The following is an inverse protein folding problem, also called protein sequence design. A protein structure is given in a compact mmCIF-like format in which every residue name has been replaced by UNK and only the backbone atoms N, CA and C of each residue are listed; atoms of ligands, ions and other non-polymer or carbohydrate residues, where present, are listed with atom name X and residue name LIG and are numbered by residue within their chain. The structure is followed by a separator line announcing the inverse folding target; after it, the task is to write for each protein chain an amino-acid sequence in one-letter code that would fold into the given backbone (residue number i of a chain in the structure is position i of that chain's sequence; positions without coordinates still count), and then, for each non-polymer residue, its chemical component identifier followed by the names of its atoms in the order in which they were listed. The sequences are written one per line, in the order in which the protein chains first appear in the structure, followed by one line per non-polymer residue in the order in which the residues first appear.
data_IF_055656830508
#
_entry.id   IF_055656830508
#
_cell.length_a   1.000
_cell.length_b   1.000
_cell.length_c   1.000
_cell.angle_alpha   90.00
_cell.angle_beta   90.00
_cell.angle_gamma   90.00
#
_symmetry.space_group_name_H-M   'P 1'
#
loop_
_entity.id
_entity.type
_entity.pdbx_description
1 polymer ?
#
# COMPACT_ATOMS: atom_id res chain seq x y z
N UNK A 1 -15.21 -0.96 -39.28
CA UNK A 1 -15.24 -1.96 -37.85
C UNK A 1 -14.49 -3.67 -38.24
N UNK A 2 -13.99 -4.22 -37.93
CA UNK A 2 -13.12 -5.40 -38.84
C UNK A 2 -11.67 -4.52 -39.76
N UNK A 3 -10.50 -4.29 -39.01
CA UNK A 3 -9.39 -4.60 -39.32
C UNK A 3 -8.09 -3.37 -38.53
N UNK A 4 -8.98 -3.67 -37.60
CA UNK A 4 -7.37 -3.29 -36.48
C UNK A 4 -7.12 -4.03 -35.49
N UNK A 5 -7.08 -4.70 -35.36
CA UNK A 5 -6.78 -6.36 -34.68
C UNK A 5 -5.38 -6.91 -34.93
N UNK A 6 -4.93 -6.69 -36.21
CA UNK A 6 -3.82 -7.57 -36.72
C UNK A 6 -2.81 -7.02 -36.96
N UNK A 7 -2.16 -5.47 -36.36
CA UNK A 7 -1.16 -4.81 -36.56
C UNK A 7 -0.39 -5.09 -34.67
N UNK A 8 -0.94 -5.21 -33.97
CA UNK A 8 0.24 -5.10 -33.30
C UNK A 8 0.84 -6.65 -32.78
N UNK A 9 0.85 -7.39 -33.69
CA UNK A 9 1.65 -8.88 -32.97
C UNK A 9 2.58 -8.91 -33.70
N UNK A 10 3.37 -7.91 -34.94
CA UNK A 10 4.74 -7.77 -35.45
C UNK A 10 5.35 -7.02 -35.11
N UNK A 11 5.33 -6.66 -33.97
CA UNK A 11 6.66 -5.63 -33.70
C UNK A 11 7.64 -6.52 -32.89
N UNK A 12 7.38 -7.64 -32.03
CA UNK A 12 8.07 -8.50 -31.34
C UNK A 12 9.10 -9.50 -31.96
N UNK A 13 9.85 -9.33 -33.07
CA UNK A 13 10.44 -10.23 -33.28
C UNK A 13 11.22 -9.62 -34.55
N UNK A 14 11.81 -9.25 -34.24
CA UNK A 14 13.50 -8.88 -34.90
C UNK A 14 14.78 -8.49 -33.57
N UNK A 15 16.04 -9.30 -33.71
CA UNK A 15 17.59 -9.04 -33.08
C UNK A 15 17.90 -9.78 -31.78
N UNK A 16 17.93 -11.03 -31.56
CA UNK A 16 19.51 -11.69 -31.41
C UNK A 16 20.50 -12.40 -32.58
N UNK A 17 21.56 -11.59 -31.99
CA UNK A 17 22.71 -12.45 -32.68
C UNK A 17 23.70 -11.96 -32.00
N UNK A 18 24.65 -12.97 -30.70
CA UNK A 18 25.14 -13.47 -30.25
C UNK A 18 26.06 -12.50 -29.40
N UNK A 19 27.02 -12.42 -28.09
CA UNK A 19 27.93 -13.16 -28.19
C UNK A 19 28.03 -14.18 -26.64
N UNK A 20 28.51 -15.28 -26.67
CA UNK A 20 28.62 -15.65 -24.83
C UNK A 20 29.99 -15.29 -24.92
N UNK A 21 30.73 -14.86 -23.94
CA UNK A 21 32.38 -15.71 -23.28
C UNK A 21 31.75 -15.22 -21.87
N UNK A 22 32.18 -16.14 -21.21
CA UNK A 22 32.57 -16.53 -19.82
C UNK A 22 32.64 -15.91 -18.41
N UNK A 23 32.30 -16.72 -17.30
CA UNK A 23 32.41 -16.62 -16.15
C UNK A 23 32.54 -15.31 -15.37
N UNK A 24 32.06 -15.07 -14.08
CA UNK A 24 31.82 -14.57 -13.16
C UNK A 24 30.69 -14.61 -11.94
N UNK A 25 30.49 -14.94 -10.88
CA UNK A 25 29.39 -15.71 -9.90
C UNK A 25 28.59 -14.47 -9.61
N UNK A 26 27.57 -14.45 -9.07
CA UNK A 26 26.70 -13.97 -8.03
C UNK A 26 24.99 -13.23 -8.88
N UNK A 27 24.19 -13.66 -7.68
CA UNK A 27 23.05 -12.79 -7.73
C UNK A 27 21.68 -12.48 -8.39
N UNK A 28 20.37 -12.37 -8.27
CA UNK A 28 19.14 -11.98 -9.11
C UNK A 28 17.70 -12.43 -8.68
N UNK A 29 17.45 -12.26 -7.11
CA UNK A 29 16.25 -12.55 -7.21
C UNK A 29 15.72 -11.10 -8.11
N UNK A 30 14.21 -11.42 -8.25
CA UNK A 30 13.31 -10.33 -9.30
C UNK A 30 12.35 -9.49 -8.27
N UNK A 31 12.80 -8.31 -8.22
CA UNK A 31 12.12 -7.63 -7.06
C UNK A 31 11.13 -7.24 -7.33
N UNK A 32 9.98 -7.31 -7.01
CA UNK A 32 8.62 -6.66 -7.09
C UNK A 32 8.92 -5.24 -6.71
N UNK A 33 8.32 -4.55 -7.42
CA UNK A 33 8.36 -2.56 -7.01
C UNK A 33 7.63 -2.58 -6.23
N UNK A 34 7.44 -2.92 -4.44
CA UNK A 34 6.84 -2.12 -3.67
C UNK A 34 7.99 -1.18 -3.00
N UNK A 35 7.50 0.09 -3.24
CA UNK A 35 8.32 0.93 -2.68
C UNK A 35 8.34 1.15 -1.12
N UNK A 36 9.63 0.75 -0.64
CA UNK A 36 9.47 0.85 0.98
C UNK A 36 9.63 2.24 0.99
N UNK A 37 8.98 2.61 1.98
CA UNK A 37 9.01 3.89 2.98
C UNK A 37 9.62 3.82 3.84
N UNK A 38 11.13 3.86 4.20
CA UNK A 38 11.87 3.88 5.74
C UNK A 38 11.17 4.47 6.58
N UNK A 39 10.37 4.11 7.58
CA UNK A 39 10.01 4.53 8.80
C UNK A 39 10.96 4.74 9.56
N UNK A 40 11.55 6.53 9.44
CA UNK A 40 12.74 6.55 10.44
C UNK A 40 11.47 6.82 12.12
N UNK A 41 11.75 5.83 13.00
CA UNK A 41 11.20 6.19 14.67
C UNK A 41 11.87 7.57 14.47
N UNK A 42 10.70 8.37 15.19
CA UNK A 42 10.81 9.30 15.83
C UNK A 42 10.11 9.02 17.39
N UNK A 43 11.19 9.03 18.43
CA UNK A 43 9.98 8.82 19.48
C UNK A 43 9.86 10.27 20.24
N UNK A 44 8.51 9.99 20.22
CA UNK A 44 7.47 10.80 20.48
C UNK A 44 7.65 10.53 22.02
N UNK A 45 8.38 11.84 22.95
CA UNK A 45 8.15 11.81 24.76
C UNK A 45 6.77 12.63 24.53
N UNK A 46 5.87 11.95 25.07
CA UNK A 46 5.05 12.74 25.73
C UNK A 46 5.21 13.28 27.27
N UNK A 47 4.83 14.61 27.84
CA UNK A 47 4.97 14.84 28.79
C UNK A 47 3.12 14.90 29.68
N UNK A 48 2.95 14.09 30.95
CA UNK A 48 1.92 14.33 31.76
C UNK A 48 1.78 15.21 32.00
N UNK A 49 0.59 16.56 31.58
CA UNK A 49 -0.17 17.09 32.83
C UNK A 49 -1.23 16.30 33.76
N UNK A 50 -1.18 16.77 34.82
CA UNK A 50 -2.13 16.18 36.25
C UNK A 50 -3.32 16.95 35.95
N UNK A 51 -4.37 16.30 35.76
CA UNK A 51 -5.13 17.13 36.88
C UNK A 51 -6.29 16.63 38.09
N UNK A 52 -6.85 16.75 39.29
CA UNK A 52 -7.34 15.98 40.35
C UNK A 52 -8.87 16.62 40.13
N UNK A 53 -10.02 15.96 40.22
CA UNK A 53 -10.77 15.98 40.95
C UNK A 53 -11.57 14.73 41.12
N UNK A 54 -11.50 14.13 42.22
CA UNK A 54 -12.49 13.83 42.99
C UNK A 54 -14.21 13.14 42.53
N UNK A 55 -14.17 11.91 43.01
CA UNK A 55 -15.71 11.42 43.85
C UNK A 55 -17.09 11.96 43.68
N UNK A 56 -17.86 11.23 43.73
CA UNK A 56 -18.46 10.10 44.27
C UNK A 56 -20.15 9.82 43.52
N UNK A 57 -20.54 8.43 43.66
CA UNK A 57 -21.58 7.88 44.00
C UNK A 57 -21.75 6.91 42.64
N UNK A 58 -22.13 5.96 44.25
CA UNK A 58 -22.40 4.28 43.60
C UNK A 58 -24.22 4.20 43.48
N UNK A 59 -24.35 3.49 42.39
CA UNK A 59 -25.85 2.97 43.05
C UNK A 59 -25.47 1.42 42.09
N UNK A 60 -26.07 0.49 43.01
CA UNK A 60 -26.08 -0.72 42.99
C UNK A 60 -26.95 -1.17 41.91
N UNK A 61 -26.48 -2.49 40.96
CA UNK A 61 -27.42 -3.63 41.14
C UNK A 61 -27.02 -4.50 40.28
N UNK A 62 -27.21 -5.85 40.88
CA UNK A 62 -27.38 -7.09 40.56
C UNK A 62 -26.22 -7.84 39.92
N UNK A 63 -25.09 -8.53 40.97
CA UNK A 63 -24.40 -9.72 39.83
C UNK A 63 -25.73 -10.92 39.56
N UNK A 64 -25.61 -11.01 37.79
CA UNK A 64 -25.80 -11.98 37.30
C UNK A 64 -24.83 -13.30 37.21
N UNK A 65 -25.26 -14.89 38.22
CA UNK A 65 -24.27 -15.65 37.86
C UNK A 65 -23.57 -15.81 36.49
N UNK A 66 -22.64 -15.51 36.00
CA UNK A 66 -21.97 -16.18 34.79
C UNK A 66 -21.44 -17.53 35.27
N UNK A 67 -21.80 -18.54 34.60
CA UNK A 67 -21.32 -19.76 34.32
C UNK A 67 -19.96 -19.74 33.95
N UNK A 68 -19.08 -20.39 34.22
CA UNK A 68 -17.57 -20.53 34.13
C UNK A 68 -17.74 -21.15 32.50
N UNK A 69 -16.55 -20.33 31.92
CA UNK A 69 -16.22 -21.29 30.44
C UNK A 69 -15.97 -22.72 30.50
N UNK A 70 -16.85 -23.70 29.97
CA UNK A 70 -16.65 -24.67 29.82
C UNK A 70 -15.34 -25.21 28.68
N UNK A 71 -14.21 -25.44 29.96
CA UNK A 71 -12.91 -26.25 29.47
C UNK A 71 -13.33 -27.22 27.70
N UNK A 72 -13.07 -26.28 26.77
CA UNK A 72 -12.85 -26.66 24.80
C UNK A 72 -11.90 -27.67 25.43
N UNK A 73 -12.54 -29.11 25.16
CA UNK A 73 -11.67 -30.56 25.24
C UNK A 73 -10.45 -30.06 23.67
N UNK A 74 -9.41 -29.82 23.78
CA UNK A 74 -8.47 -29.98 22.43
C UNK A 74 -8.90 -30.86 21.66
N UNK A 75 -9.86 -30.91 20.33
CA UNK A 75 -9.75 -31.57 19.36
C UNK A 75 -8.68 -32.09 18.98
N UNK A 76 -8.20 -33.81 19.16
CA UNK A 76 -6.93 -33.92 18.81
C UNK A 76 -7.35 -34.02 17.06
N UNK A 77 -6.82 -33.25 16.21
CA UNK A 77 -6.51 -33.15 15.07
C UNK A 77 -5.91 -33.91 14.57
N UNK A 78 -6.16 -35.16 14.34
CA UNK A 78 -5.51 -36.00 13.99
C UNK A 78 -5.91 -36.05 12.32
N UNK A 79 -4.77 -35.28 11.33
CA UNK A 79 -4.84 -35.13 9.83
C UNK A 79 -4.92 -36.74 9.33
N UNK A 80 -5.72 -36.63 7.95
CA UNK A 80 -5.17 -38.42 7.29
C UNK A 80 -4.28 -38.61 6.64
N UNK A 81 -2.93 -38.11 7.43
CA UNK A 81 -1.20 -38.45 7.35
C UNK A 81 -0.65 -38.35 8.66
N UNK A 82 -2.01 -38.33 9.73
CA UNK A 82 -1.29 -39.10 11.40
C UNK A 82 -0.54 -37.66 12.14
N UNK A 83 -0.12 -36.55 11.43
CA UNK A 83 0.84 -35.52 11.94
C UNK A 83 -0.09 -34.30 12.89
N UNK A 84 0.61 -34.24 13.63
CA UNK A 84 0.21 -33.07 14.73
C UNK A 84 1.05 -31.95 15.13
N UNK A 85 0.18 -31.29 15.67
CA UNK A 85 0.58 -29.47 15.44
C UNK A 85 2.27 -29.58 16.66
N UNK A 86 2.23 -30.57 17.66
CA UNK A 86 3.11 -30.68 18.36
C UNK A 86 4.25 -31.16 17.43
N UNK A 87 4.34 -31.90 16.94
CA UNK A 87 4.95 -32.84 15.70
C UNK A 87 5.56 -31.40 14.84
N UNK A 88 5.02 -31.06 14.10
CA UNK A 88 5.06 -29.92 13.39
C UNK A 88 5.75 -28.72 14.00
N UNK A 89 5.75 -28.63 15.02
CA UNK A 89 6.55 -27.59 16.12
C UNK A 89 7.89 -27.73 16.00
N UNK A 90 8.05 -29.23 16.33
CA UNK A 90 9.53 -29.44 15.75
C UNK A 90 10.23 -29.65 14.82
N UNK A 91 9.81 -29.75 14.09
CA UNK A 91 10.16 -30.03 12.28
C UNK A 91 11.06 -28.52 12.12
N UNK A 92 12.02 -29.14 11.19
CA UNK A 92 12.83 -27.96 10.72
C UNK A 92 12.26 -28.03 9.04
N UNK A 93 12.86 -26.93 8.05
CA UNK A 93 12.20 -26.90 6.79
C UNK A 93 12.78 -28.36 6.05
N UNK A 94 14.38 -28.94 6.96
CA UNK A 94 14.39 -30.18 6.52
C UNK A 94 14.01 -31.13 6.13
N UNK A 95 13.60 -31.49 7.76
CA UNK A 95 12.27 -32.64 7.58
C UNK A 95 11.16 -32.89 7.16
N UNK A 96 10.80 -31.41 6.17
CA UNK A 96 10.19 -31.79 5.51
C UNK A 96 9.93 -31.72 4.12
N UNK A 97 11.12 -31.43 3.53
CA UNK A 97 11.62 -31.81 2.58
C UNK A 97 12.07 -33.24 2.45
N UNK A 98 13.09 -33.61 3.29
CA UNK A 98 13.24 -35.11 3.61
C UNK A 98 11.59 -35.77 3.51
N UNK A 99 10.57 -35.65 3.42
CA UNK A 99 8.96 -36.26 3.21
C UNK A 99 9.26 -36.37 1.72
N UNK A 100 10.23 -35.43 0.75
CA UNK A 100 10.13 -35.14 -0.92
C UNK A 100 10.87 -36.31 -1.65
N UNK A 101 10.16 -36.98 -2.30
CA UNK A 101 10.85 -38.38 -2.44
C UNK A 101 12.02 -37.82 -3.75
N UNK A 102 12.12 -37.20 -4.68
CA UNK A 102 12.44 -36.53 -5.85
C UNK A 102 12.50 -34.76 -5.61
N UNK A 103 13.36 -34.04 -5.18
CA UNK A 103 13.36 -32.56 -5.07
C UNK A 103 13.39 -31.56 -6.26
N UNK A 104 14.08 -32.41 -7.39
CA UNK A 104 14.05 -32.04 -9.10
C UNK A 104 12.67 -32.25 -9.55
N UNK A 105 11.71 -32.88 -9.16
CA UNK A 105 10.72 -33.18 -9.63
C UNK A 105 9.23 -33.86 -8.43
N UNK A 106 9.23 -32.90 -8.16
CA UNK A 106 8.04 -33.10 -7.29
C UNK A 106 6.79 -33.41 -7.87
N UNK A 107 5.92 -34.44 -7.33
CA UNK A 107 4.56 -34.73 -7.28
C UNK A 107 3.50 -34.07 -6.79
N UNK A 108 2.49 -33.88 -7.55
CA UNK A 108 1.13 -33.11 -7.04
C UNK A 108 0.89 -33.28 -5.34
N UNK A 109 0.75 -35.44 -5.53
CA UNK A 109 0.48 -34.83 -4.12
C UNK A 109 1.21 -34.56 -2.71
N UNK A 110 2.95 -34.77 -3.27
CA UNK A 110 3.50 -34.53 -2.21
C UNK A 110 3.90 -32.94 -2.23
N UNK A 111 3.38 -32.16 -3.35
CA UNK A 111 3.03 -30.73 -3.04
C UNK A 111 1.51 -29.72 -2.62
N UNK A 112 0.94 -30.92 -2.45
CA UNK A 112 -0.45 -30.75 -1.41
C UNK A 112 -0.35 -31.22 -0.21
N UNK A 113 0.91 -32.43 0.18
CA UNK A 113 1.02 -32.35 1.11
C UNK A 113 1.61 -31.57 1.57
N UNK A 114 2.94 -31.07 1.57
CA UNK A 114 3.72 -29.68 2.12
C UNK A 114 2.82 -28.47 2.38
N UNK A 115 2.03 -28.18 1.15
CA UNK A 115 1.18 -27.25 1.49
C UNK A 115 0.05 -27.18 2.53
N UNK A 116 -0.60 -28.50 2.50
CA UNK A 116 -0.95 -28.65 3.83
C UNK A 116 -0.87 -28.66 5.42
N UNK A 117 0.88 -28.84 5.57
CA UNK A 117 1.17 -28.49 6.60
C UNK A 117 0.90 -27.26 7.04
N UNK A 118 0.42 -25.74 6.20
CA UNK A 118 0.00 -24.98 6.84
C UNK A 118 -1.05 -24.95 7.55
N UNK A 119 -2.19 -25.75 8.05
CA UNK A 119 -2.95 -26.26 8.55
C UNK A 119 -2.41 -25.60 10.59
N UNK A 120 -1.18 -26.00 10.40
CA UNK A 120 -0.15 -26.09 11.87
C UNK A 120 0.55 -24.76 12.16
N UNK A 121 -0.47 -23.70 10.99
CA UNK A 121 0.10 -22.46 11.22
C UNK A 121 -0.89 -21.47 12.09
N UNK A 122 -0.09 -20.80 12.74
CA UNK A 122 -1.05 -19.81 13.18
C UNK A 122 -1.30 -18.52 12.47
N UNK A 123 -2.49 -18.36 12.21
CA UNK A 123 -2.74 -16.99 11.62
C UNK A 123 -2.69 -15.52 12.80
N UNK A 124 -2.24 -14.78 12.55
CA UNK A 124 -1.74 -13.70 13.07
C UNK A 124 -2.34 -12.54 12.31
N UNK A 125 -3.61 -11.65 13.29
CA UNK A 125 -4.50 -11.47 13.23
C UNK A 125 -4.09 -10.19 14.07
N UNK A 126 -3.18 -9.50 14.65
CA UNK A 126 -2.69 -8.61 15.52
C UNK A 126 -3.84 -7.26 15.56
N UNK A 127 -4.61 -7.02 16.35
CA UNK A 127 -5.39 -5.55 16.13
C UNK A 127 -4.17 -4.46 16.12
N UNK A 128 -3.15 -4.52 16.23
CA UNK A 128 -1.83 -3.19 16.23
C UNK A 128 -1.73 -3.73 14.94
N UNK A 129 -1.50 -4.18 13.96
CA UNK A 129 -1.22 -4.69 12.81
C UNK A 129 -2.74 -4.19 11.97
N UNK A 130 -2.97 -2.92 11.69
CA UNK A 130 -4.20 -2.97 11.07
C UNK A 130 -3.52 -2.76 9.55
N UNK A 131 -2.90 -3.25 8.41
CA UNK A 131 -3.04 -3.57 7.06
C UNK A 131 -2.77 -4.90 7.06
N UNK A 132 -2.59 -5.73 8.04
CA UNK A 132 -2.22 -7.69 7.89
C UNK A 132 -3.17 -8.11 8.83
N UNK A 133 -3.17 -9.19 7.74
CA UNK A 133 -3.65 -10.34 8.32
C UNK A 133 -2.78 -11.70 8.03
N UNK A 134 -1.53 -12.31 8.73
CA UNK A 134 -0.62 -12.76 7.97
C UNK A 134 -0.35 -14.76 8.73
N UNK A 135 0.06 -15.20 8.32
CA UNK A 135 0.60 -16.79 8.86
C UNK A 135 1.80 -16.50 9.56
N UNK A 136 1.90 -16.57 10.61
CA UNK A 136 3.31 -16.47 11.26
C UNK A 136 4.52 -17.35 10.99
N UNK A 137 5.56 -16.90 11.17
CA UNK A 137 6.59 -17.72 10.56
C UNK A 137 6.88 -19.22 10.71
N UNK A 138 6.97 -19.83 9.48
CA UNK A 138 6.65 -20.93 9.71
C UNK A 138 7.98 -21.97 8.61
N UNK A 139 8.21 -23.23 8.44
CA UNK A 139 9.67 -24.25 8.12
C UNK A 139 8.40 -24.43 7.16
N UNK A 140 6.99 -24.23 6.38
CA UNK A 140 6.42 -24.95 5.48
C UNK A 140 6.87 -23.99 4.13
N UNK A 141 6.67 -22.51 4.82
CA UNK A 141 7.41 -21.35 3.66
C UNK A 141 8.79 -21.62 2.96
N UNK A 142 9.43 -21.64 4.30
CA UNK A 142 10.98 -21.89 3.64
C UNK A 142 10.92 -23.40 3.14
N UNK A 143 9.96 -24.48 3.81
CA UNK A 143 10.56 -25.90 3.01
C UNK A 143 10.06 -25.48 1.62
N UNK A 144 9.11 -25.18 1.48
CA UNK A 144 8.47 -24.64 -0.06
C UNK A 144 9.21 -23.59 -1.56
N UNK A 145 9.99 -22.84 -0.70
CA UNK A 145 10.70 -21.35 -0.91
C UNK A 145 12.06 -22.29 -1.57
N UNK A 146 12.47 -23.47 -0.68
CA UNK A 146 13.54 -23.94 -1.41
C UNK A 146 13.72 -24.57 -2.81
N UNK A 147 12.30 -25.33 -2.84
CA UNK A 147 12.01 -26.10 -3.90
C UNK A 147 12.07 -25.37 -5.39
N UNK A 148 12.93 -25.81 -6.54
CA UNK A 148 13.36 -24.50 -7.33
C UNK A 148 11.62 -24.58 -7.99
N UNK A 149 11.44 -23.37 -8.58
CA UNK A 149 10.16 -22.71 -9.37
C UNK A 149 9.82 -24.23 -10.72
N UNK A 150 10.90 -25.13 -11.27
CA UNK A 150 10.71 -26.07 -12.58
C UNK A 150 10.61 -26.97 -11.87
N UNK A 151 10.61 -27.73 -10.50
CA UNK A 151 10.69 -28.90 -9.74
C UNK A 151 9.19 -28.86 -9.55
N UNK A 152 8.55 -28.29 -9.07
CA UNK A 152 7.23 -27.75 -8.80
C UNK A 152 6.05 -27.97 -9.89
N UNK A 153 4.92 -28.91 -9.61
CA UNK A 153 3.73 -29.23 -10.37
C UNK A 153 2.92 -27.87 -11.02
N UNK A 154 2.46 -27.83 -11.73
CA UNK A 154 1.54 -26.52 -12.03
C UNK A 154 0.78 -26.61 -11.05
N UNK A 155 0.31 -25.30 -10.01
CA UNK A 155 -0.97 -24.92 -9.41
C UNK A 155 -2.24 -25.67 -9.87
N UNK A 156 -2.17 -25.09 -11.04
CA UNK A 156 -3.86 -25.17 -11.92
C UNK A 156 -4.34 -27.05 -11.68
N UNK A 157 -3.06 -27.88 -11.64
CA UNK A 157 -3.27 -29.54 -11.45
C UNK A 157 -3.53 -30.04 -9.98
N UNK A 158 -3.76 -28.84 -8.97
CA UNK A 158 -3.98 -28.96 -7.93
C UNK A 158 -4.77 -28.45 -6.81
N UNK A 159 -4.77 -26.96 -8.08
CA UNK A 159 -5.68 -25.60 -7.01
C UNK A 159 -6.82 -26.08 -6.18
N UNK A 160 -7.70 -27.21 -6.87
CA UNK A 160 -9.12 -27.58 -6.44
C UNK A 160 -9.18 -28.14 -4.67
N UNK A 161 -7.69 -29.32 -4.93
CA UNK A 161 -7.40 -30.00 -3.54
C UNK A 161 -7.44 -29.03 -2.46
N UNK A 162 -6.80 -27.66 -2.73
CA UNK A 162 -6.21 -26.62 -1.77
C UNK A 162 -7.44 -25.56 -1.34
N UNK A 163 -8.60 -25.62 -1.95
CA UNK A 163 -9.59 -24.73 -2.01
C UNK A 163 -10.90 -25.54 -1.54
N UNK A 164 -10.59 -26.46 -1.83
CA UNK A 164 -11.67 -27.39 -0.51
C UNK A 164 -11.06 -27.81 0.96
N UNK A 165 -10.08 -27.60 0.72
CA UNK A 165 -9.74 -27.44 2.21
C UNK A 165 -10.52 -26.95 3.78
N UNK A 166 -10.81 -27.64 4.63
CA UNK A 166 -10.95 -27.42 5.76
C UNK A 166 -10.40 -26.21 6.72
N UNK A 167 -8.97 -25.95 6.23
CA UNK A 167 -8.58 -24.76 6.59
C UNK A 167 -8.15 -23.86 5.97
N UNK A 168 -8.17 -22.63 6.87
CA UNK A 168 -8.43 -21.00 6.12
C UNK A 168 -6.76 -21.08 5.57
N UNK A 169 -5.67 -21.80 6.38
CA UNK A 169 -3.99 -21.07 5.74
C UNK A 169 -3.84 -21.51 4.31
N UNK A 170 -4.63 -22.88 3.86
CA UNK A 170 -4.31 -23.69 3.09
C UNK A 170 -5.35 -23.29 1.58
N UNK A 171 -6.97 -22.65 2.12
CA UNK A 171 -7.58 -22.17 1.15
C UNK A 171 -6.65 -20.72 0.40
N UNK A 172 -6.62 -19.81 1.76
CA UNK A 172 -5.65 -18.55 1.68
C UNK A 172 -4.69 -18.50 0.69
N UNK A 173 -3.54 -19.49 1.14
CA UNK A 173 -2.22 -20.13 -0.14
C UNK A 173 -2.96 -19.77 -1.62
N UNK A 174 -3.76 -21.44 -1.41
CA UNK A 174 -4.36 -21.17 -2.83
C UNK A 174 -4.83 -20.28 -3.72
N UNK A 175 -5.92 -19.22 -3.21
CA UNK A 175 -6.14 -17.80 -3.91
C UNK A 175 -4.89 -17.09 -3.81
N UNK A 176 -3.58 -16.90 -2.95
CA UNK A 176 -2.67 -15.61 -2.67
C UNK A 176 -1.87 -16.28 -4.36
N UNK A 177 -2.03 -17.34 -4.61
CA UNK A 177 -0.78 -17.96 -5.84
C UNK A 177 -1.40 -18.02 -7.07
N UNK A 178 -3.01 -17.84 -6.97
CA UNK A 178 -4.12 -18.03 -8.87
C UNK A 178 -3.47 -16.88 -9.49
N UNK A 179 -2.72 -15.72 -9.16
CA UNK A 179 -1.99 -14.53 -10.14
C UNK A 179 -0.75 -14.93 -10.47
N UNK A 180 -0.37 -15.14 -11.54
CA UNK A 180 0.22 -15.12 -12.96
C UNK A 180 0.84 -14.14 -13.26
N UNK A 181 2.01 -13.40 -13.78
CA UNK A 181 2.33 -12.54 -14.98
C UNK A 181 1.76 -12.06 -15.78
N UNK A 182 0.60 -13.21 -15.86
CA UNK A 182 0.07 -12.87 -16.99
C UNK A 182 -2.00 -12.45 -16.46
N UNK A 183 -1.60 -11.82 -15.13
CA UNK A 183 -2.92 -11.86 -14.15
C UNK A 183 -3.73 -13.76 -13.91
N UNK A 184 -4.54 -13.37 -13.37
CA UNK A 184 -5.88 -14.73 -12.74
C UNK A 184 -6.03 -15.37 -14.24
N UNK A 185 -5.87 -16.54 -14.56
CA UNK A 185 -6.69 -17.38 -15.43
C UNK A 185 -8.30 -17.37 -15.58
N UNK A 186 -8.85 -17.41 -16.70
CA UNK A 186 -10.29 -17.38 -16.30
C UNK A 186 -10.56 -18.70 -15.22
N UNK A 187 -9.95 -19.64 -15.16
CA UNK A 187 -10.81 -20.95 -14.65
C UNK A 187 -10.25 -20.89 -13.09
N UNK A 188 -9.22 -20.36 -13.04
CA UNK A 188 -8.84 -20.13 -11.82
C UNK A 188 -9.51 -19.08 -10.97
N UNK A 189 -10.10 -17.57 -11.76
CA UNK A 189 -11.08 -16.52 -11.51
C UNK A 189 -12.82 -17.47 -10.98
N UNK A 190 -12.47 -18.67 -11.92
CA UNK A 190 -13.98 -19.44 -11.66
C UNK A 190 -14.41 -20.06 -10.11
N UNK A 191 -12.84 -20.50 -10.18
CA UNK A 191 -12.57 -21.29 -8.89
C UNK A 191 -12.46 -20.22 -7.40
N UNK A 192 -12.38 -19.55 -7.76
CA UNK A 192 -12.30 -18.15 -6.92
C UNK A 192 -13.78 -17.92 -6.18
N UNK A 193 -14.56 -17.32 -7.63
CA UNK A 193 -15.81 -16.99 -7.45
C UNK A 193 -16.47 -18.09 -6.79
N UNK A 194 -16.20 -19.35 -6.97
CA UNK A 194 -17.07 -19.71 -6.58
C UNK A 194 -17.01 -20.23 -5.34
N UNK A 195 -15.50 -19.95 -4.46
CA UNK A 195 -14.94 -19.99 -3.17
C UNK A 195 -15.69 -19.45 -2.11
N UNK A 196 -15.88 -18.01 -2.98
CA UNK A 196 -15.83 -16.51 -2.00
C UNK A 196 -17.14 -16.24 -1.94
N UNK A 197 -18.51 -17.08 -2.93
CA UNK A 197 -19.61 -17.28 -2.40
C UNK A 197 -19.76 -17.18 -0.92
N UNK A 198 -19.63 -18.50 -0.57
CA UNK A 198 -19.84 -18.64 1.17
C UNK A 198 -18.95 -18.62 1.74
N UNK A 199 -17.61 -17.80 1.34
CA UNK A 199 -16.76 -17.82 2.38
C UNK A 199 -16.48 -16.84 3.65
N UNK A 200 -16.40 -17.22 4.70
CA UNK A 200 -16.68 -16.36 5.85
C UNK A 200 -15.12 -15.83 6.68
N UNK A 201 -13.88 -17.00 6.40
CA UNK A 201 -12.60 -16.78 6.88
C UNK A 201 -12.21 -15.41 6.65
N UNK A 202 -11.98 -14.68 7.67
CA UNK A 202 -11.43 -12.79 7.63
C UNK A 202 -9.97 -13.30 6.88
N UNK A 203 -8.57 -13.81 7.55
CA UNK A 203 -7.75 -14.29 6.31
C UNK A 203 -7.83 -14.67 5.36
N UNK A 204 -8.84 -15.92 4.73
CA UNK A 204 -9.42 -16.15 3.35
C UNK A 204 -9.97 -14.71 2.58
N UNK A 205 -10.50 -14.35 3.09
CA UNK A 205 -10.62 -12.96 2.81
C UNK A 205 -10.12 -11.75 2.05
N UNK A 206 -9.26 -11.53 3.33
CA UNK A 206 -8.02 -10.70 3.56
C UNK A 206 -7.25 -11.24 1.81
N UNK A 207 -6.57 -12.67 1.67
CA UNK A 207 -6.00 -13.06 1.06
C UNK A 207 -6.85 -12.44 -0.47
N UNK A 208 -8.36 -12.78 -0.77
CA UNK A 208 -8.63 -12.59 -2.04
C UNK A 208 -9.08 -10.97 -2.10
N UNK A 209 -8.87 -10.12 -1.72
CA UNK A 209 -8.95 -9.02 -1.32
C UNK A 209 -7.99 -8.05 -2.03
N UNK A 210 -6.88 -8.59 -1.69
CA UNK A 210 -5.74 -8.49 -1.88
C UNK A 210 -5.17 -8.97 -3.51
N UNK A 211 -5.34 -10.09 -3.45
CA UNK A 211 -5.11 -11.18 -4.61
C UNK A 211 -5.89 -10.79 -6.17
N UNK A 212 -6.82 -10.50 -5.75
CA UNK A 212 -7.88 -10.24 -6.96
C UNK A 212 -8.36 -9.01 -7.00
N UNK A 213 -7.90 -8.15 -6.38
CA UNK A 213 -8.55 -6.72 -6.64
C UNK A 213 -8.21 -6.21 -8.12
N UNK A 214 -7.25 -6.46 -8.84
CA UNK A 214 -7.01 -5.92 -10.13
C UNK A 214 -8.47 -6.74 -11.40
N UNK A 215 -9.48 -7.61 -10.80
CA UNK A 215 -10.39 -8.39 -11.27
C UNK A 215 -12.03 -8.10 -11.29
N UNK A 216 -11.81 -6.71 -10.35
CA UNK A 216 -13.17 -6.24 -10.40
C UNK A 216 -13.86 -5.79 -11.77
N UNK A 217 -12.95 -5.45 -12.48
CA UNK A 217 -13.77 -4.67 -14.19
C UNK A 217 -14.13 -5.79 -15.06
N UNK A 218 -13.68 -7.44 -14.50
CA UNK A 218 -13.78 -8.17 -15.11
C UNK A 218 -14.34 -9.01 -14.68
N UNK A 219 -14.99 -9.89 -13.51
CA UNK A 219 -16.14 -10.25 -12.83
C UNK A 219 -16.80 -9.30 -12.16
N UNK A 220 -17.99 -8.92 -12.47
CA UNK A 220 -19.20 -8.72 -11.39
C UNK A 220 -19.13 -9.65 -10.03
N UNK A 221 -18.91 -10.88 -10.21
CA UNK A 221 -18.82 -11.53 -8.52
C UNK A 221 -17.60 -11.36 -7.94
N UNK A 222 -16.57 -10.82 -8.72
CA UNK A 222 -15.42 -10.15 -7.68
C UNK A 222 -15.79 -8.90 -7.46
N UNK A 223 -16.15 -7.79 -8.15
CA UNK A 223 -16.74 -6.80 -7.75
C UNK A 223 -17.44 -6.52 -6.92
N UNK A 224 -18.91 -7.28 -7.08
CA UNK A 224 -19.53 -7.73 -5.64
C UNK A 224 -19.41 -7.70 -4.62
N UNK A 225 -18.25 -8.92 -4.15
CA UNK A 225 -17.59 -9.54 -3.52
C UNK A 225 -16.57 -7.92 -2.75
N UNK A 226 -15.52 -6.93 -3.51
CA UNK A 226 -15.10 -6.24 -3.15
C UNK A 226 -16.25 -4.89 -2.30
N UNK A 227 -17.11 -4.69 -2.83
CA UNK A 227 -17.77 -3.97 -2.41
C UNK A 227 -18.28 -4.42 -1.09
N UNK A 228 -19.35 -5.79 -1.24
CA UNK A 228 -18.88 -6.11 0.92
C UNK A 228 -17.99 -6.27 1.38
N UNK A 229 -17.23 -6.03 0.81
CA UNK A 229 -15.33 -5.93 1.73
C UNK A 229 -15.58 -4.30 2.31
N UNK A 230 -15.66 -3.60 1.29
CA UNK A 230 -16.05 -2.41 1.94
C UNK A 230 -17.05 -1.95 3.20
N UNK A 231 -17.98 -2.87 3.19
CA UNK A 231 -18.86 -2.65 4.09
C UNK A 231 -18.73 -4.10 5.38
N UNK A 232 -17.63 -4.56 5.14
CA UNK A 232 -17.23 -5.29 6.40
C UNK A 232 -16.75 -4.92 7.45
N UNK A 233 -17.33 -5.58 8.79
CA UNK A 233 -17.12 -5.36 10.23
C UNK A 233 -15.55 -5.06 10.48
N UNK A 234 -14.70 -6.03 9.99
CA UNK A 234 -13.36 -6.06 9.97
C UNK A 234 -12.83 -4.71 8.96
N UNK A 235 -12.06 -3.72 9.99
CA UNK A 235 -11.28 -2.42 9.67
C UNK A 235 -10.23 -3.06 8.22
N UNK A 236 -9.62 -4.18 8.36
CA UNK A 236 -8.38 -4.58 7.40
C UNK A 236 -8.60 -4.87 6.68
N UNK A 237 -10.16 -5.44 6.09
CA UNK A 237 -10.52 -5.90 4.99
C UNK A 237 -11.24 -4.84 4.38
N UNK A 238 -11.90 -3.10 5.18
CA UNK A 238 -12.34 -2.16 4.48
C UNK A 238 -10.94 -1.38 4.17
N UNK A 239 -10.20 -1.70 4.51
CA UNK A 239 -8.50 -1.09 4.45
C UNK A 239 -8.17 -1.45 2.66
N UNK A 240 -8.18 -2.52 2.68
CA UNK A 240 -7.85 -3.24 1.66
C UNK A 240 -8.96 -3.45 0.79
N UNK A 241 -10.37 -2.85 0.53
CA UNK A 241 -11.21 -2.93 -0.18
C UNK A 241 -10.86 -1.18 -0.80
N UNK A 242 -10.37 -0.18 0.08
CA UNK A 242 -10.14 1.20 -0.21
C UNK A 242 -8.85 1.52 -0.59
N UNK A 243 -7.83 0.68 -0.87
CA UNK A 243 -6.70 0.24 -1.84
C UNK A 243 -7.31 -0.28 -3.12
N UNK A 244 -8.34 -1.30 -3.28
CA UNK A 244 -8.37 -2.24 -4.10
C UNK A 244 -9.47 -1.07 -5.27
N UNK A 245 -10.25 -0.38 -4.67
CA UNK A 245 -10.95 1.09 -5.30
C UNK A 245 -10.89 2.19 -5.49
N UNK A 246 -9.70 2.50 -4.73
CA UNK A 246 -9.16 3.80 -4.98
C UNK A 246 -8.03 4.16 -6.43
N UNK A 247 -7.28 2.71 -6.19
CA UNK A 247 -6.37 2.32 -7.61
C UNK A 247 -6.52 2.89 -8.64
N UNK A 248 -5.72 3.46 -9.54
CA UNK A 248 -5.72 3.52 -11.02
C UNK A 248 -6.31 2.57 -11.91
N UNK A 249 -6.42 1.38 -11.23
CA UNK A 249 -7.10 0.34 -12.47
C UNK A 249 -8.45 0.09 -12.26
N UNK A 250 -9.20 0.70 -11.26
CA UNK A 250 -10.62 0.89 -11.03
C UNK A 250 -11.15 2.19 -11.48
N UNK A 251 -10.57 2.85 -12.19
CA UNK A 251 -10.90 4.16 -12.88
C UNK A 251 -12.33 2.95 -13.76
N UNK A 252 -13.21 3.87 -13.45
CA UNK A 252 -14.75 3.56 -14.48
C UNK A 252 -15.46 3.10 -13.97
N UNK A 253 -14.92 2.02 -12.85
CA UNK A 253 -15.29 0.79 -12.09
C UNK A 253 -16.83 1.62 -11.27
N UNK A 254 -17.92 0.66 -11.40
CA UNK A 254 -18.91 0.73 -10.97
C UNK A 254 -18.80 1.07 -9.58
N UNK A 255 -19.42 2.00 -8.46
CA UNK A 255 -19.86 1.85 -7.21
C UNK A 255 -18.18 2.10 -6.17
N UNK A 256 -16.87 2.26 -7.54
CA UNK A 256 -15.84 2.38 -6.30
C UNK A 256 -15.40 3.95 -5.75
N UNK A 257 -16.11 4.76 -6.93
CA UNK A 257 -15.90 6.03 -6.38
C UNK A 257 -16.72 6.19 -5.01
N UNK A 258 -18.13 5.84 -4.97
CA UNK A 258 -19.42 6.06 -4.22
C UNK A 258 -18.30 5.06 -2.72
N UNK A 259 -17.66 4.18 -2.65
CA UNK A 259 -16.86 3.11 -1.67
C UNK A 259 -16.24 4.28 -1.16
N UNK A 260 -15.35 4.58 -1.91
CA UNK A 260 -14.17 5.46 -1.65
C UNK A 260 -15.03 6.99 -1.08
N UNK A 261 -15.41 6.98 -1.32
CA UNK A 261 -16.34 8.39 -0.30
C UNK A 261 -16.54 8.76 0.50
N UNK A 262 -17.33 6.82 0.79
CA UNK A 262 -17.80 6.46 2.29
C UNK A 262 -16.78 5.89 3.48
N UNK A 263 -15.89 5.87 2.75
CA UNK A 263 -14.30 5.01 3.46
C UNK A 263 -13.88 6.31 4.03
N UNK A 264 -13.47 7.01 3.08
CA UNK A 264 -13.25 8.86 3.62
C UNK A 264 -14.05 9.40 4.63
N UNK A 265 -14.60 8.70 5.61
CA UNK A 265 -15.91 9.03 6.37
C UNK A 265 -16.00 7.73 7.51
N UNK A 266 -14.82 7.01 7.29
CA UNK A 266 -14.31 5.91 8.46
C UNK A 266 -13.90 6.23 9.75
N UNK A 267 -14.70 5.45 10.49
CA UNK A 267 -14.81 5.52 12.21
C UNK A 267 -13.29 5.26 12.32
N UNK A 268 -12.54 4.32 11.36
CA UNK A 268 -11.00 3.91 11.78
C UNK A 268 -10.28 4.37 10.85
N UNK A 269 -9.45 4.94 11.53
CA UNK A 269 -8.36 6.28 11.33
C UNK A 269 -7.58 5.68 10.04
N UNK A 270 -6.92 4.56 10.04
CA UNK A 270 -6.16 4.26 8.92
C UNK A 270 -6.79 3.72 7.42
N UNK A 271 -8.24 2.62 7.47
CA UNK A 271 -9.16 3.11 6.88
C UNK A 271 -9.48 4.27 5.98
N UNK A 272 -9.81 5.67 6.82
CA UNK A 272 -10.02 6.53 6.20
C UNK A 272 -8.58 7.53 5.67
N UNK A 273 -7.53 7.16 6.43
CA UNK A 273 -6.17 7.43 5.25
C UNK A 273 -6.21 7.15 4.40
N UNK A 274 -6.60 5.66 4.23
CA UNK A 274 -6.04 4.99 2.99
C UNK A 274 -7.04 5.56 2.07
N UNK A 275 -8.52 5.45 2.11
CA UNK A 275 -9.15 6.17 1.28
C UNK A 275 -8.97 7.45 0.75
N UNK A 276 -8.33 8.20 1.82
CA UNK A 276 -8.15 9.58 1.04
C UNK A 276 -6.56 9.57 0.50
N UNK A 277 -5.84 8.35 0.23
CA UNK A 277 -4.54 8.71 0.14
C UNK A 277 -4.60 8.17 -1.29
N UNK A 278 -5.55 7.04 -1.76
CA UNK A 278 -5.95 6.06 -2.98
C UNK A 278 -6.91 6.39 -3.47
N UNK A 279 -8.02 7.59 -3.24
CA UNK A 279 -9.23 7.75 -4.40
C UNK A 279 -8.86 8.35 -5.14
N UNK A 280 -7.63 9.69 -5.26
CA UNK A 280 -6.93 10.25 -6.32
C UNK A 280 -7.00 9.72 -7.63
N UNK A 281 -6.20 8.27 -7.53
CA UNK A 281 -6.08 7.03 -8.70
C UNK A 281 -7.00 6.81 -9.66
N UNK A 282 -8.66 6.63 -9.06
CA UNK A 282 -9.59 6.95 -9.68
C UNK A 282 -9.93 7.85 -10.88
N UNK A 283 -9.36 9.28 -10.37
CA UNK A 283 -9.34 10.47 -11.33
C UNK A 283 -10.59 10.80 -11.92
N UNK A 284 -12.01 10.94 -10.83
CA UNK A 284 -13.11 11.92 -10.94
C UNK A 284 -13.05 12.73 -9.44
N UNK A 285 -13.78 13.90 -10.13
CA UNK A 285 -13.44 15.11 -9.77
C UNK A 285 -14.42 15.14 -8.19
N UNK A 286 -15.39 13.85 -8.17
CA UNK A 286 -16.43 13.93 -7.11
C UNK A 286 -15.87 13.48 -5.91
N UNK A 287 -14.10 13.21 -5.53
CA UNK A 287 -13.13 12.98 -4.10
C UNK A 287 -12.58 14.64 -4.42
N UNK A 288 -12.67 15.67 -5.47
CA UNK A 288 -11.87 16.73 -4.63
C UNK A 288 -12.62 17.80 -3.03
N UNK A 289 -13.74 17.41 -3.66
CA UNK A 289 -14.90 18.27 -2.34
C UNK A 289 -14.25 17.55 -0.96
N UNK A 290 -14.67 16.14 -0.87
CA UNK A 290 -13.78 15.55 0.59
C UNK A 290 -12.67 15.60 0.65
N UNK A 291 -11.48 15.39 -0.04
CA UNK A 291 -9.91 15.69 -0.10
C UNK A 291 -9.81 17.39 0.60
N UNK A 292 -10.22 18.33 -0.01
CA UNK A 292 -10.25 19.71 0.02
C UNK A 292 -11.30 19.57 1.64
N UNK A 293 -12.01 19.33 1.74
CA UNK A 293 -12.99 19.41 3.55
C UNK A 293 -11.66 19.16 4.37
N UNK A 294 -11.21 18.07 4.07
CA UNK A 294 -9.63 17.70 5.17
C UNK A 294 -9.10 18.49 5.05
N UNK A 295 -8.47 18.81 4.02
CA UNK A 295 -6.58 19.88 3.65
C UNK A 295 -7.46 21.26 4.61
N UNK A 296 -8.48 21.64 4.63
CA UNK A 296 -8.88 23.29 4.92
C UNK A 296 -9.12 22.78 6.44
N UNK A 297 -9.54 21.72 7.37
CA UNK A 297 -9.93 21.48 8.29
C UNK A 297 -8.44 21.43 9.05
N UNK A 298 -7.67 22.38 9.82
CA UNK A 298 -7.01 22.39 10.95
C UNK A 298 -7.09 21.17 11.83
N UNK A 299 -7.82 20.64 12.39
CA UNK A 299 -8.04 19.61 13.39
C UNK A 299 -8.00 18.26 12.77
N UNK A 300 -8.36 18.29 11.47
CA UNK A 300 -7.76 17.24 11.07
C UNK A 300 -6.30 17.00 10.21
N UNK A 301 -5.49 17.38 10.61
CA UNK A 301 -3.70 17.55 10.18
C UNK A 301 -3.08 16.35 9.88
N UNK A 302 -3.54 15.47 10.59
CA UNK A 302 -2.79 14.18 10.61
C UNK A 302 -3.31 13.42 9.21
N UNK A 303 -4.36 13.79 8.74
CA UNK A 303 -4.95 13.08 7.43
C UNK A 303 -4.69 13.97 5.92
N UNK A 304 -3.42 15.50 6.15
CA UNK A 304 -3.51 16.16 5.73
C UNK A 304 -2.82 15.57 4.20
N UNK A 305 -1.53 14.67 4.86
CA UNK A 305 -0.40 14.08 3.94
C UNK A 305 -1.01 13.17 3.25
N UNK A 306 -2.40 12.48 3.87
CA UNK A 306 -2.98 11.59 2.55
C UNK A 306 -4.05 11.53 2.11
N UNK A 307 -4.60 13.29 2.40
CA UNK A 307 -5.66 13.69 1.33
C UNK A 307 -4.97 14.40 0.22
N UNK A 308 -3.60 14.93 0.95
CA UNK A 308 -2.70 15.84 -0.38
C UNK A 308 -2.43 14.95 -1.70
N UNK A 309 -1.67 13.52 -0.98
CA UNK A 309 -1.60 12.40 -2.18
C UNK A 309 -3.27 11.66 -3.06
N UNK A 310 -3.97 12.16 -2.48
CA UNK A 310 -5.14 11.91 -3.48
C UNK A 310 -5.09 13.23 -4.12
N UNK A 311 -5.08 14.18 -3.64
CA UNK A 311 -4.74 15.82 -4.29
C UNK A 311 -3.73 15.99 -5.40
N UNK A 312 -2.55 15.20 -5.31
CA UNK A 312 -1.62 15.03 -5.82
C UNK A 312 -1.53 14.07 -7.31
N UNK A 313 -2.25 13.15 -6.87
CA UNK A 313 -2.37 11.88 -8.17
C UNK A 313 -3.54 12.50 -8.90
N UNK A 314 -4.48 13.48 -8.74
CA UNK A 314 -5.08 14.00 -9.52
C UNK A 314 -4.55 14.99 -10.33
N UNK A 315 -3.90 15.63 -10.23
CA UNK A 315 -3.16 16.66 -11.08
C UNK A 315 -1.56 16.46 -11.57
N UNK A 316 -0.50 16.07 -10.12
CA UNK A 316 0.44 15.83 -10.32
C UNK A 316 1.02 14.52 -10.82
N UNK A 317 0.48 13.61 -10.40
CA UNK A 317 0.45 12.46 -10.69
C UNK A 317 1.90 11.83 -10.95
N UNK A 318 2.75 12.21 -10.24
CA UNK A 318 3.97 11.42 -10.21
C UNK A 318 4.05 10.10 -9.57
N UNK A 319 4.54 9.08 -10.54
CA UNK A 319 5.81 9.22 -11.31
C UNK A 319 4.92 9.07 -12.68
N UNK A 320 3.64 8.93 -13.23
CA UNK A 320 3.15 8.72 -14.05
C UNK A 320 2.93 10.38 -15.16
N UNK A 321 2.80 11.04 -14.30
CA UNK A 321 2.99 12.45 -15.13
C UNK A 321 1.93 12.59 -16.35
N UNK A 322 0.72 11.99 -16.26
CA UNK A 322 -0.62 11.79 -17.14
C UNK A 322 -1.71 12.35 -16.73
N UNK A 323 -2.62 12.20 -15.45
CA UNK A 323 -3.57 13.10 -15.17
C UNK A 323 -3.30 14.81 -14.85
N UNK A 324 -3.94 15.71 -15.40
CA UNK A 324 -4.02 16.68 -15.20
C UNK A 324 -5.35 17.28 -14.56
N UNK A 325 -5.40 18.53 -14.10
CA UNK A 325 -6.81 18.45 -13.31
C UNK A 325 -6.35 20.04 -12.34
N UNK A 326 -7.57 20.85 -13.40
CA UNK A 326 -7.00 22.37 -12.89
C UNK A 326 -7.78 22.68 -11.30
N UNK A 327 -8.55 21.63 -10.87
CA UNK A 327 -9.67 22.25 -10.22
C UNK A 327 -8.69 21.00 -8.60
N UNK A 328 -8.35 20.31 -8.90
CA UNK A 328 -7.45 19.78 -7.56
C UNK A 328 -5.75 20.25 -7.74
N UNK A 329 -5.59 21.09 -8.54
CA UNK A 329 -4.38 22.10 -8.52
C UNK A 329 -4.86 23.36 -7.58
N UNK A 330 -5.98 23.80 -7.71
CA UNK A 330 -6.15 24.61 -6.90
C UNK A 330 -6.33 24.28 -5.46
N UNK A 331 -6.87 23.34 -5.48
CA UNK A 331 -7.09 22.89 -3.65
C UNK A 331 -5.51 22.83 -3.27
N UNK A 332 -4.59 21.84 -4.19
CA UNK A 332 -3.50 22.30 -3.58
C UNK A 332 -2.63 23.81 -3.41
N UNK A 333 -2.67 24.34 -4.10
CA UNK A 333 -2.77 25.92 -3.94
C UNK A 333 -3.12 26.59 -2.54
N UNK A 334 -4.47 26.48 -2.39
CA UNK A 334 -5.28 27.41 -1.16
C UNK A 334 -4.87 26.80 -0.06
N UNK A 335 -4.03 24.96 -0.12
CA UNK A 335 -3.75 24.64 1.19
C UNK A 335 -2.38 24.89 1.47
N UNK A 336 -1.41 24.85 0.09
CA UNK A 336 0.19 25.64 0.49
C UNK A 336 0.40 27.01 0.72
N UNK A 337 -1.00 27.64 0.74
CA UNK A 337 -1.12 29.29 1.01
C UNK A 337 -1.60 29.58 2.13
N UNK A 338 -1.99 29.25 2.96
CA UNK A 338 -2.82 29.18 4.24
C UNK A 338 -1.99 30.00 4.98
N UNK A 339 -3.06 30.80 5.89
CA UNK A 339 -1.98 31.52 7.41
C UNK A 339 -3.14 31.97 7.90
N UNK A 340 -2.68 31.88 9.39
CA UNK A 340 -1.43 31.83 9.99
C UNK A 340 -0.42 30.30 9.52
N UNK A 341 0.83 29.95 9.38
CA UNK A 341 1.12 28.46 9.72
C UNK A 341 0.97 28.70 10.84
N UNK A 342 1.37 27.04 10.64
CA UNK A 342 1.61 26.65 12.21
C UNK A 342 2.51 25.29 12.27
N UNK A 343 3.08 24.50 13.19
CA UNK A 343 3.77 23.07 13.40
C UNK A 343 3.22 22.37 12.12
N UNK A 344 2.15 21.84 12.45
CA UNK A 344 0.90 21.05 11.74
C UNK A 344 0.73 21.59 10.04
N UNK A 345 0.50 22.63 9.68
CA UNK A 345 0.04 23.22 8.56
C UNK A 345 0.57 24.43 7.72
N UNK A 346 1.41 24.30 6.62
CA UNK A 346 0.83 22.70 5.85
C UNK A 346 2.21 21.74 6.13
N UNK A 347 1.13 20.32 6.36
CA UNK A 347 2.24 19.13 6.52
C UNK A 347 3.22 18.98 6.10
N UNK A 348 4.46 19.17 6.41
CA UNK A 348 5.29 18.64 5.37
C UNK A 348 5.57 17.48 4.63
N UNK A 349 4.82 16.27 4.74
CA UNK A 349 4.66 15.30 3.76
C UNK A 349 3.86 16.21 2.19
N UNK A 350 2.69 16.66 2.55
CA UNK A 350 1.98 16.99 1.51
C UNK A 350 3.04 18.55 0.76
N UNK A 351 3.44 19.23 1.56
CA UNK A 351 4.72 19.82 0.81
C UNK A 351 5.16 19.12 0.35
N UNK A 352 5.80 18.07 0.46
CA UNK A 352 6.72 17.16 -0.34
C UNK A 352 6.76 16.39 -1.58
N UNK A 353 5.06 16.38 -1.50
CA UNK A 353 4.44 15.52 -2.65
C UNK A 353 5.29 16.31 -4.37
N UNK A 354 5.39 17.51 -4.59
CA UNK A 354 5.90 18.17 -5.51
C UNK A 354 7.10 18.12 -5.20
N UNK A 355 8.24 17.29 -4.53
CA UNK A 355 9.49 17.11 -4.42
C UNK A 355 10.04 16.55 -5.69
N UNK A 356 9.63 15.88 -6.30
CA UNK A 356 9.83 14.59 -7.42
C UNK A 356 8.77 14.77 -8.86
N UNK A 357 9.90 14.94 -9.52
CA UNK A 357 9.19 14.84 -11.03
C UNK A 357 9.81 13.63 -12.02
N UNK A 358 9.20 13.13 -13.24
CA UNK A 358 9.68 11.95 -14.09
C UNK A 358 10.00 13.46 -15.55
N UNK A 359 11.78 13.60 -15.11
CA UNK A 359 12.04 14.33 -16.53
C UNK A 359 11.73 14.62 -18.25
N UNK A 360 12.00 13.30 -18.56
CA UNK A 360 11.05 12.88 -19.59
C UNK A 360 10.01 13.39 -20.31
N UNK A 361 9.21 13.25 -19.06
CA UNK A 361 7.60 13.59 -19.28
C UNK A 361 7.26 14.92 -18.58
N UNK A 362 7.80 15.75 -17.67
CA UNK A 362 7.26 16.86 -17.37
C UNK A 362 7.13 17.99 -18.76
N UNK A 363 7.96 18.10 -19.10
CA UNK A 363 7.48 19.05 -20.56
C UNK A 363 6.36 18.87 -21.08
N UNK A 364 6.03 17.44 -21.59
CA UNK A 364 4.52 17.13 -21.93
C UNK A 364 3.33 17.14 -21.16
N UNK A 365 3.83 17.11 -19.77
CA UNK A 365 3.04 17.35 -18.77
C UNK A 365 2.65 18.56 -18.29
N UNK A 366 3.29 19.74 -18.24
CA UNK A 366 3.16 21.11 -18.42
C UNK A 366 2.30 21.32 -19.40
N UNK A 367 2.64 21.19 -20.48
CA UNK A 367 1.83 21.45 -22.18
C UNK A 367 0.49 20.82 -21.88
N UNK A 368 0.22 20.39 -21.11
CA UNK A 368 -1.28 19.60 -20.93
C UNK A 368 -2.08 20.61 -20.11
N UNK A 369 -0.99 20.83 -19.05
CA UNK A 369 -1.03 21.49 -17.40
C UNK A 369 -1.29 22.59 -17.90
N UNK A 370 -1.83 23.73 -18.66
CA UNK A 370 -1.97 25.00 -19.01
C UNK A 370 -1.82 26.19 -17.84
N UNK A 371 -2.80 25.40 -16.85
CA UNK A 371 -2.74 25.98 -15.03
C UNK A 371 -1.73 26.61 -14.61
N UNK A 372 -0.88 25.71 -14.73
CA UNK A 372 0.17 25.58 -13.59
C UNK A 372 1.74 26.35 -14.14
N UNK A 373 2.06 27.44 -13.71
CA UNK A 373 3.09 28.28 -13.38
C UNK A 373 4.28 27.76 -12.30
N UNK A 374 5.50 27.23 -13.22
CA UNK A 374 6.33 26.22 -11.83
C UNK A 374 7.18 27.67 -11.45
N UNK A 375 6.64 29.05 -11.97
CA UNK A 375 7.41 29.84 -11.24
C UNK A 375 7.11 30.54 -10.08
N UNK A 376 5.50 30.91 -10.31
CA UNK A 376 4.51 30.86 -9.23
C UNK A 376 4.33 30.08 -8.65
N UNK A 377 4.64 28.45 -8.18
CA UNK A 377 4.56 27.74 -7.84
C UNK A 377 5.59 27.21 -6.64
N UNK A 378 6.85 27.85 -7.39
CA UNK A 378 8.09 27.84 -6.62
C UNK A 378 7.77 29.27 -5.68
N UNK A 379 7.52 30.48 -6.05
CA UNK A 379 6.74 31.80 -5.26
C UNK A 379 6.16 31.23 -3.91
N UNK A 380 5.35 30.51 -3.76
CA UNK A 380 4.32 29.79 -2.88
C UNK A 380 5.26 28.65 -1.76
N UNK A 381 6.40 27.92 -2.80
CA UNK A 381 7.32 27.29 -1.63
C UNK A 381 8.24 27.88 -0.79
N UNK A 382 8.80 29.04 -1.74
CA UNK A 382 9.42 30.21 -1.29
C UNK A 382 9.06 31.41 0.15
N UNK A 383 7.87 31.42 0.20
CA UNK A 383 6.68 32.14 1.64
C UNK A 383 6.78 30.86 2.22
N UNK A 384 6.29 29.43 2.08
CA UNK A 384 7.06 28.22 3.30
C UNK A 384 8.00 28.36 3.63
N UNK A 385 9.05 28.04 2.95
CA UNK A 385 10.69 28.50 3.22
C UNK A 385 11.10 29.70 4.49
N UNK A 386 10.27 30.45 4.11
CA UNK A 386 10.79 31.78 4.63
C UNK A 386 9.94 32.02 6.20
N UNK A 387 8.83 31.09 6.20
CA UNK A 387 8.04 31.36 7.94
C UNK A 387 8.44 30.57 8.60
N UNK A 388 8.78 31.44 9.76
CA UNK A 388 9.62 31.06 10.81
C UNK A 388 8.50 29.88 11.63
N UNK A 389 6.84 30.19 11.64
CA UNK A 389 5.78 29.09 12.26
C UNK A 389 5.74 28.01 11.11
N UNK A 390 6.33 28.09 10.12
CA UNK A 390 6.06 26.99 9.56
C UNK A 390 7.18 25.72 10.16
N UNK A 391 6.94 24.49 9.98
CA UNK A 391 7.85 23.18 10.38
C UNK A 391 8.68 23.10 9.93
N UNK A 392 9.84 23.52 10.30
CA UNK A 392 11.26 23.30 9.53
C UNK A 392 11.38 22.05 8.50
N UNK A 393 10.32 20.92 8.83
CA UNK A 393 10.38 20.02 7.74
C UNK A 393 9.93 20.41 6.68
N UNK A 394 8.71 21.37 6.36
CA UNK A 394 7.92 21.90 5.76
C UNK A 394 8.65 22.82 4.95
N UNK A 395 9.35 23.45 5.30
CA UNK A 395 10.45 24.65 5.18
C UNK A 395 11.51 23.63 4.46
N UNK A 396 11.96 22.40 4.49
CA UNK A 396 13.13 21.80 4.11
C UNK A 396 12.25 21.28 2.70
N UNK A 397 11.19 20.35 2.95
CA UNK A 397 10.27 20.01 1.71
C UNK A 397 9.96 21.16 0.34
N UNK A 398 9.67 22.39 1.14
CA UNK A 398 9.74 23.30 -0.15
C UNK A 398 10.52 24.13 -0.69
N UNK A 399 12.28 24.13 -0.19
CA UNK A 399 13.31 24.05 -1.28
C UNK A 399 13.67 22.52 -2.11
N UNK A 400 13.07 21.52 -1.73
CA UNK A 400 13.18 20.72 -2.34
C UNK A 400 12.16 20.36 -3.82
N UNK A 401 11.18 20.86 -2.73
CA UNK A 401 10.32 21.48 -4.71
C UNK A 401 10.65 22.50 -5.43
N UNK A 402 11.49 23.47 -4.92
CA UNK A 402 11.87 24.48 -5.82
C UNK A 402 13.20 23.76 -6.41
N UNK A 403 13.91 23.17 -5.92
CA UNK A 403 15.17 22.08 -6.83
C UNK A 403 14.95 21.48 -7.73
N UNK A 404 13.37 21.46 -7.85
CA UNK A 404 13.10 20.15 -8.97
C UNK A 404 12.39 20.96 -10.02
N UNK A 405 11.27 22.12 -9.50
CA UNK A 405 11.03 22.81 -10.49
C UNK A 405 11.64 24.36 -11.09
N UNK A 406 12.74 24.85 -10.21
CA UNK A 406 13.94 25.56 -10.76
C UNK A 406 15.20 26.00 -10.24
N UNK A 407 15.48 24.65 -10.60
CA UNK A 407 16.97 24.50 -9.89
C UNK A 407 17.76 25.84 -10.17
N UNK A 408 18.20 26.40 -11.09
CA UNK A 408 18.94 27.75 -10.58
C UNK A 408 18.02 28.51 -9.69
N UNK A 409 17.28 29.03 -9.20
CA UNK A 409 16.51 29.39 -8.24
C UNK A 409 17.15 28.64 -6.81
N UNK A 410 16.94 27.25 -7.25
CA UNK A 410 17.81 26.79 -5.73
C UNK A 410 18.76 26.90 -5.10
N UNK A 411 19.81 26.85 -6.38
CA UNK A 411 21.42 27.22 -6.18
C UNK A 411 21.46 28.62 -5.62
N UNK A 412 20.41 29.62 -5.68
CA UNK A 412 20.43 30.54 -5.11
C UNK A 412 19.94 31.32 -4.20
N UNK A 413 19.40 30.18 -3.15
CA UNK A 413 18.23 30.29 -2.01
C UNK A 413 19.32 30.54 -0.87
N UNK A 414 20.58 30.20 -0.84
CA UNK A 414 21.75 30.44 0.22
C UNK A 414 21.90 31.67 1.00
N UNK A 415 21.97 32.68 0.30
CA UNK A 415 21.52 34.10 0.57
C UNK A 415 20.05 33.80 1.44
N UNK A 416 19.10 33.46 0.73
CA UNK A 416 17.97 33.68 1.57
C UNK A 416 17.87 33.23 3.32
N UNK A 417 18.19 31.84 2.98
CA UNK A 417 18.44 30.86 4.15
C UNK A 417 19.57 31.30 5.02
N UNK A 418 20.44 31.95 4.99
CA UNK A 418 21.34 32.22 6.07
C UNK A 418 20.94 33.96 7.04
N UNK A 419 19.87 34.57 5.95
CA UNK A 419 19.65 35.52 7.01
C UNK A 419 18.23 34.90 7.80
N UNK A 420 18.19 33.75 7.83
CA UNK A 420 16.82 33.16 9.01
C UNK A 420 17.59 33.61 10.29
N UNK A 421 16.57 33.87 11.61
CA UNK A 421 17.35 34.24 12.69
C UNK A 421 16.18 33.18 13.79
N UNK A 422 15.56 32.59 13.28
CA UNK A 422 14.50 31.74 14.07
C UNK A 422 14.93 30.66 14.62
N UNK A 423 14.48 29.62 15.41
CA UNK A 423 15.43 28.46 16.49
C UNK A 423 15.25 27.22 15.68
N UNK A 424 15.03 27.21 14.48
CA UNK A 424 15.56 25.95 13.39
C UNK A 424 15.88 26.71 12.45
N UNK A 425 16.07 27.55 12.13
CA UNK A 425 17.16 28.19 11.00
C UNK A 425 17.98 27.53 10.25
N UNK A 426 19.38 26.88 11.93
CA UNK A 426 20.42 26.12 11.46
C UNK A 426 20.00 24.76 10.70
N UNK A 427 18.87 24.09 11.15
CA UNK A 427 18.36 22.89 10.80
C UNK A 427 18.29 23.05 9.42
N UNK A 428 17.09 23.81 9.09
CA UNK A 428 16.69 24.12 7.55
C UNK A 428 18.34 24.54 6.67
N UNK A 429 19.39 25.16 7.17
CA UNK A 429 20.18 25.52 6.53
C UNK A 429 21.13 24.35 6.24
N UNK A 430 21.72 23.72 7.53
CA UNK A 430 22.22 22.22 7.40
C UNK A 430 21.84 21.61 6.02
N UNK A 431 20.54 21.50 5.85
CA UNK A 431 19.71 20.37 5.15
C UNK A 431 20.39 21.04 4.14
N UNK A 432 19.84 22.52 3.55
CA UNK A 432 20.13 22.67 2.25
C UNK A 432 21.35 23.04 1.74
N UNK A 433 22.54 22.98 2.24
CA UNK A 433 23.96 22.72 1.88
C UNK A 433 24.30 21.35 2.24
N UNK A 434 23.43 20.33 2.61
CA UNK A 434 23.87 19.28 1.96
C UNK A 434 23.13 18.46 0.65
N UNK A 435 21.74 19.31 0.49
CA UNK A 435 21.69 19.34 -0.26
C UNK A 435 21.69 19.69 -1.83
N UNK A 436 22.64 20.55 -1.21
CA UNK A 436 22.62 21.60 -2.46
C UNK A 436 23.98 21.37 -2.96
N UNK A 437 25.08 20.37 -2.23
CA UNK A 437 26.63 19.87 -2.25
C UNK A 437 26.57 18.57 -3.14
N UNK A 438 25.30 17.71 -3.05
CA UNK A 438 24.72 16.45 -3.61
C UNK A 438 24.30 16.79 -4.87
N UNK A 439 23.52 18.41 -5.15
CA UNK A 439 23.58 18.48 -6.47
C UNK A 439 24.14 19.17 -7.65
N UNK A 440 24.83 19.49 -7.10
CA UNK A 440 26.45 20.09 -7.45
C UNK A 440 27.32 19.14 -7.96
N UNK A 441 27.43 17.81 -7.37
CA UNK A 441 27.90 16.84 -7.49
C UNK A 441 27.37 16.16 -8.58
N UNK A 442 26.15 16.22 -9.18
CA UNK A 442 25.58 15.30 -10.02
C UNK A 442 25.78 16.27 -11.54
N UNK A 443 25.88 17.45 -11.37
CA UNK A 443 26.07 18.38 -12.22
C UNK A 443 27.28 18.31 -13.32
N UNK A 444 28.97 17.92 -12.48
CA UNK A 444 30.48 18.18 -12.37
C UNK A 444 29.98 16.86 -13.02
#
# INVERSE_FOLDING_TARGET
MKNMKKVLAALLALTMTVCMASCGETGGTAGNDGGTVQNSKTEDSVAEEKEDSKADEAEESKAEETEAPAETEAETDESDDGMTKEQYASMTKEDLLAQIKDPENVTVDEMVWLISTYRFVDINDDPSDVHNITLAKNVTKDAIGSIKSSARPELSTYIDKLLESKYPQVRGYAISNMESILGVSSDNLKKAEALLENEEDPYVLFCAVTSLSNQQANSKAIHDFMMKMAESDNPKLRLRAAISCGTSWSKGVEGCVEAELKLMQDEDAEVKKTALEYCGGLNDNKVIEPLKAVLMDPEQHKFHSSAMKGIAKLWYDYPAMENTNEEAYKVAVEYLTQTPRTENVPNFSAVGEYGNLTKDKYEAWKGNASYFDASAFCDIMEDILKDPDANWMARTSAYKVIKAHDPERFKNLGSVIEGFDDAKAKQVLDSYNRDLAAFLEKEG
#
